data_IF_629017761818
#
_entry.id   IF_629017761818
#
_cell.length_a   1.000
_cell.length_b   1.000
_cell.length_c   1.000
_cell.angle_alpha   90.00
_cell.angle_beta   90.00
_cell.angle_gamma   90.00
#
_symmetry.space_group_name_H-M   'P 1'
#
loop_
_entity.id
_entity.type
_entity.pdbx_description
1 polymer ?
#
# COMPACT_ATOMS: atom_id res chain seq x y z
N UNK A 1 -6.79 -24.09 0.10
CA UNK A 1 -5.70 -24.02 0.93
C UNK A 1 -4.63 -23.29 -0.13
N UNK A 2 -4.09 -22.17 -0.34
CA UNK A 2 -4.25 -21.27 0.25
C UNK A 2 -2.24 -20.15 -0.10
N UNK A 3 -1.68 -20.44 -1.14
CA UNK A 3 -0.43 -19.82 -1.41
C UNK A 3 -0.48 -18.67 -1.46
N UNK A 4 -0.58 -17.70 -0.30
CA UNK A 4 -0.56 -16.59 0.11
C UNK A 4 0.69 -16.49 -0.11
N UNK A 5 1.81 -16.32 -1.02
CA UNK A 5 2.98 -16.51 -1.14
C UNK A 5 3.77 -15.26 -1.13
N UNK A 6 4.37 -14.68 -0.48
CA UNK A 6 5.19 -13.59 -0.16
C UNK A 6 5.76 -12.66 -1.52
N UNK A 7 6.24 -13.60 -2.10
CA UNK A 7 6.83 -13.51 -3.54
C UNK A 7 5.96 -13.33 -4.72
N UNK A 8 4.70 -13.14 -4.42
CA UNK A 8 3.64 -13.03 -5.18
C UNK A 8 2.93 -11.51 -4.78
N UNK A 9 2.92 -11.07 -3.35
CA UNK A 9 2.60 -10.25 -3.26
C UNK A 9 3.66 -9.07 -3.36
N UNK A 10 5.09 -9.45 -3.42
CA UNK A 10 5.59 -8.29 -3.94
C UNK A 10 5.94 -7.97 -5.36
N UNK A 11 5.67 -9.15 -6.11
CA UNK A 11 5.63 -9.16 -7.87
C UNK A 11 4.26 -8.09 -7.96
N UNK A 12 3.28 -7.98 -7.06
CA UNK A 12 1.96 -7.45 -7.27
C UNK A 12 2.81 -5.49 -7.28
N UNK A 13 2.83 -5.67 -5.65
CA UNK A 13 3.26 -4.29 -5.21
C UNK A 13 4.54 -3.80 -6.48
N UNK A 14 5.14 -4.09 -6.94
CA UNK A 14 5.99 -4.17 -7.90
C UNK A 14 5.56 -3.54 -9.37
N UNK A 15 4.34 -4.25 -9.69
CA UNK A 15 3.70 -4.03 -11.10
C UNK A 15 2.85 -2.68 -10.30
N UNK A 16 2.36 -2.66 -9.18
CA UNK A 16 1.12 -1.29 -8.92
C UNK A 16 2.51 0.09 -8.73
N UNK A 17 3.92 -0.35 -8.25
CA UNK A 17 4.91 0.83 -8.21
C UNK A 17 5.23 1.29 -9.69
N UNK A 18 5.39 0.60 -10.16
CA UNK A 18 5.78 0.72 -11.75
C UNK A 18 4.64 1.66 -13.03
N UNK A 19 3.81 0.88 -12.89
CA UNK A 19 2.30 1.86 -13.22
C UNK A 19 1.90 2.68 -12.67
N UNK A 20 2.21 3.16 -11.42
CA UNK A 20 1.50 4.51 -10.64
C UNK A 20 2.74 5.54 -10.31
N UNK A 21 4.15 5.12 -10.38
CA UNK A 21 5.04 5.55 -9.83
C UNK A 21 4.79 5.76 -8.39
N UNK A 22 6.18 6.14 -7.72
CA UNK A 22 6.36 5.63 -6.43
C UNK A 22 5.89 7.60 -5.81
N UNK A 23 5.76 8.82 -6.69
CA UNK A 23 5.42 9.94 -6.59
C UNK A 23 3.45 10.02 -5.79
N UNK A 24 3.41 9.06 -6.82
CA UNK A 24 1.28 8.95 -6.73
C UNK A 24 1.49 8.63 -5.28
N UNK A 25 1.64 6.80 -5.41
CA UNK A 25 1.99 6.43 -3.93
C UNK A 25 1.71 6.96 -2.69
N UNK A 26 3.19 7.84 -3.07
CA UNK A 26 3.25 9.01 -1.10
C UNK A 26 2.35 9.83 -1.14
N UNK A 27 1.88 10.31 -2.18
CA UNK A 27 0.69 11.31 -1.84
C UNK A 27 -0.29 10.59 -1.33
N UNK A 28 -0.86 9.68 -2.05
CA UNK A 28 -2.18 8.94 -1.80
C UNK A 28 -2.38 8.11 -0.40
N UNK A 29 -1.02 7.60 -0.35
CA UNK A 29 -0.53 7.09 1.00
C UNK A 29 -0.61 8.39 1.97
N UNK A 30 -0.43 9.42 1.83
CA UNK A 30 -0.26 10.25 3.13
C UNK A 30 -1.23 10.61 3.39
N UNK A 31 -2.41 10.95 1.74
CA UNK A 31 -3.67 11.38 2.11
C UNK A 31 -5.19 10.27 3.01
N UNK A 32 -4.65 9.09 2.40
CA UNK A 32 -4.96 7.61 3.48
C UNK A 32 -4.61 7.18 4.92
N UNK A 33 -3.62 8.03 4.99
CA UNK A 33 -3.14 7.91 6.34
C UNK A 33 -3.11 8.51 7.50
N UNK A 34 -3.36 9.70 7.06
CA UNK A 34 -3.91 10.21 7.76
C UNK A 34 -5.22 9.97 8.93
N UNK A 35 -6.64 9.67 8.21
CA UNK A 35 -7.74 9.30 8.88
C UNK A 35 -7.50 8.09 9.85
N UNK A 36 -6.21 7.24 9.18
CA UNK A 36 -5.92 5.73 10.31
C UNK A 36 -5.01 5.91 11.64
N UNK A 37 -4.12 7.37 11.78
CA UNK A 37 -3.52 7.69 12.84
C UNK A 37 -3.94 8.30 13.52
N UNK A 38 -5.46 8.78 13.57
CA UNK A 38 -6.19 8.90 14.44
C UNK A 38 -7.52 8.07 15.60
N UNK A 39 -7.57 7.27 15.39
CA UNK A 39 -8.28 5.92 15.69
C UNK A 39 -8.17 5.67 17.33
N UNK A 40 -6.95 5.76 17.82
CA UNK A 40 -6.40 5.26 18.78
C UNK A 40 -6.27 6.24 20.41
N UNK A 41 -7.35 6.76 20.14
CA UNK A 41 -7.95 7.79 21.28
C UNK A 41 -9.76 7.45 21.74
N UNK A 42 -9.56 6.07 22.08
CA UNK A 42 -10.53 5.80 22.86
C UNK A 42 -10.46 4.50 23.50
#
# INVERSE_FOLDING_TARGET
>A
MGEISITKLLVVAALVVLLFGTKKLRTLGGDLGGPLKGSRRR
#
